data_IF_913650092577
#
_entry.id   IF_913650092577
#
_cell.length_a   1.000
_cell.length_b   1.000
_cell.length_c   1.000
_cell.angle_alpha   90.00
_cell.angle_beta   90.00
_cell.angle_gamma   90.00
#
_symmetry.space_group_name_H-M   'P 1'
#
loop_
_entity.id
_entity.type
_entity.pdbx_description
1 polymer ?
#
# COMPACT_ATOMS: atom_id res chain seq x y z
N UNK A 1 -11.50 -16.88 -16.40
CA UNK A 1 -10.92 -18.09 -17.02
C UNK A 1 -9.21 -18.01 -16.58
N UNK A 2 -9.14 -18.78 -14.61
CA UNK A 2 -8.11 -19.04 -14.23
C UNK A 2 -7.69 -20.33 -14.94
N UNK A 3 -5.91 -19.82 -15.19
CA UNK A 3 -5.31 -21.06 -15.53
C UNK A 3 -5.37 -21.90 -14.75
N UNK A 4 -6.25 -23.51 -14.64
CA UNK A 4 -5.92 -24.21 -13.64
C UNK A 4 -4.44 -25.05 -13.40
N UNK A 5 -3.91 -24.48 -12.01
CA UNK A 5 -3.11 -25.32 -11.87
C UNK A 5 -2.57 -26.91 -12.14
N UNK A 6 -1.82 -27.51 -12.71
CA UNK A 6 -1.69 -28.53 -13.35
C UNK A 6 -2.00 -29.46 -12.05
N UNK A 7 -3.15 -30.88 -11.75
CA UNK A 7 -3.18 -31.15 -11.60
C UNK A 7 -1.60 -32.59 -10.94
N UNK A 8 -1.57 -32.63 -9.85
CA UNK A 8 -0.41 -33.77 -9.23
C UNK A 8 -0.62 -35.20 -10.00
N UNK A 9 0.39 -35.97 -10.55
CA UNK A 9 0.45 -36.51 -11.42
C UNK A 9 -0.17 -38.22 -10.92
N UNK A 10 -0.34 -38.18 -9.84
CA UNK A 10 -1.28 -39.45 -9.11
C UNK A 10 -2.59 -39.46 -9.03
N UNK A 11 -2.99 -38.08 -9.12
CA UNK A 11 -4.56 -37.54 -9.02
C UNK A 11 -5.11 -37.85 -10.30
N UNK A 12 -4.04 -37.51 -11.25
CA UNK A 12 -4.18 -37.33 -13.00
C UNK A 12 -4.51 -39.10 -13.05
N UNK A 13 -3.60 -39.55 -12.46
CA UNK A 13 -3.81 -40.73 -12.87
C UNK A 13 -5.15 -41.98 -11.67
N UNK A 14 -5.31 -41.44 -11.26
CA UNK A 14 -6.45 -42.26 -10.93
C UNK A 14 -7.74 -41.48 -11.40
N UNK A 15 -7.74 -40.36 -12.07
CA UNK A 15 -8.81 -40.16 -12.32
C UNK A 15 -9.15 -40.36 -13.92
N UNK A 16 -8.02 -40.91 -14.71
CA UNK A 16 -7.95 -41.70 -16.05
C UNK A 16 -8.23 -43.06 -15.91
N UNK A 17 -7.71 -43.59 -14.74
CA UNK A 17 -8.09 -44.81 -14.22
C UNK A 17 -9.58 -45.12 -13.43
N UNK A 18 -10.75 -43.83 -13.59
CA UNK A 18 -11.88 -43.63 -12.66
C UNK A 18 -12.13 -44.35 -11.58
N UNK A 19 -10.78 -44.42 -10.83
CA UNK A 19 -10.32 -45.17 -9.42
C UNK A 19 -11.17 -44.04 -8.10
N UNK A 20 -12.55 -43.72 -8.66
CA UNK A 20 -13.17 -42.71 -7.49
C UNK A 20 -13.10 -42.64 -5.98
N UNK A 21 -13.11 -44.27 -5.28
CA UNK A 21 -12.74 -44.29 -4.49
C UNK A 21 -11.41 -44.11 -3.82
N UNK A 22 -10.37 -44.36 -3.72
CA UNK A 22 -8.81 -43.89 -4.05
C UNK A 22 -8.52 -42.10 -4.40
N UNK A 23 -9.62 -41.91 -5.14
CA UNK A 23 -9.34 -40.24 -5.57
C UNK A 23 -10.54 -39.57 -4.12
N UNK A 24 -11.32 -40.17 -3.83
CA UNK A 24 -12.03 -39.90 -2.75
C UNK A 24 -11.13 -39.31 -0.57
N UNK A 25 -10.17 -40.94 -1.20
CA UNK A 25 -9.17 -40.89 0.01
C UNK A 25 -8.34 -39.82 -0.17
N UNK A 26 -7.73 -39.34 -1.43
CA UNK A 26 -7.09 -38.09 -1.88
C UNK A 26 -7.41 -37.07 -1.41
N UNK A 27 -8.79 -36.85 -1.87
CA UNK A 27 -10.08 -35.49 -1.44
C UNK A 27 -9.46 -35.68 0.00
N UNK A 28 -10.26 -36.62 0.58
CA UNK A 28 -10.53 -35.66 2.01
C UNK A 28 -9.33 -35.84 3.20
N UNK A 29 -8.09 -36.64 2.68
CA UNK A 29 -6.68 -36.27 3.05
C UNK A 29 -6.34 -34.69 2.89
N UNK A 30 -6.74 -33.92 1.44
CA UNK A 30 -6.00 -33.16 1.42
C UNK A 30 -7.42 -31.91 2.44
N UNK A 31 -8.48 -32.14 2.12
CA UNK A 31 -9.18 -31.08 3.14
C UNK A 31 -8.79 -30.88 4.58
N UNK A 32 -8.41 -32.51 5.48
CA UNK A 32 -7.81 -32.51 6.19
C UNK A 32 -6.16 -31.36 6.44
N UNK A 33 -5.57 -31.23 5.37
CA UNK A 33 -4.39 -30.95 5.45
C UNK A 33 -4.12 -29.45 5.04
N UNK A 34 -4.98 -29.54 3.88
CA UNK A 34 -5.10 -27.49 3.71
C UNK A 34 -6.69 -27.42 3.23
N UNK A 35 -7.56 -27.59 3.56
CA UNK A 35 -8.63 -27.07 2.98
C UNK A 35 -8.97 -25.66 1.95
N UNK A 36 -8.11 -24.89 2.67
CA UNK A 36 -8.18 -23.31 1.82
C UNK A 36 -7.74 -23.90 0.08
N UNK A 37 -7.37 -25.09 -0.09
CA UNK A 37 -6.67 -24.79 -1.32
C UNK A 37 -8.23 -25.37 -2.68
N UNK A 38 -8.75 -24.23 -2.82
CA UNK A 38 -9.98 -24.72 -3.02
C UNK A 38 -9.85 -24.51 -4.94
N UNK A 39 -8.84 -24.15 -5.32
CA UNK A 39 -8.06 -24.45 -6.78
C UNK A 39 -8.02 -26.21 -7.14
N UNK A 40 -7.35 -26.78 -6.15
CA UNK A 40 -6.76 -27.65 -6.53
C UNK A 40 -8.31 -28.89 -6.38
N UNK A 41 -9.44 -29.00 -5.38
CA UNK A 41 -10.30 -29.38 -4.94
C UNK A 41 -11.57 -28.75 -6.42
N UNK A 42 -11.32 -28.01 -7.18
CA UNK A 42 -12.49 -27.45 -8.31
C UNK A 42 -11.71 -28.16 -9.28
N UNK A 43 -10.53 -28.13 -9.75
CA UNK A 43 -9.85 -29.54 -10.84
C UNK A 43 -9.40 -30.18 -10.46
N UNK A 44 -9.84 -31.33 -9.53
CA UNK A 44 -10.56 -32.41 -9.77
C UNK A 44 -11.53 -32.90 -9.43
N UNK A 45 -13.02 -32.16 -9.21
CA UNK A 45 -14.31 -32.14 -9.28
C UNK A 45 -14.46 -31.76 -11.00
N UNK A 46 -13.82 -30.81 -11.45
CA UNK A 46 -14.03 -30.84 -12.90
C UNK A 46 -13.82 -31.96 -13.54
N UNK A 47 -12.27 -32.17 -13.56
CA UNK A 47 -12.16 -33.20 -14.29
C UNK A 47 -12.57 -34.79 -13.80
N UNK A 48 -12.72 -35.54 -12.82
CA UNK A 48 -14.03 -36.25 -12.69
C UNK A 48 -15.05 -36.26 -13.48
N UNK A 49 -16.02 -35.10 -13.25
CA UNK A 49 -17.05 -34.84 -13.76
C UNK A 49 -17.11 -35.24 -15.70
N UNK A 50 -16.03 -34.54 -15.80
CA UNK A 50 -15.62 -34.60 -17.33
C UNK A 50 -15.34 -36.27 -17.79
N UNK A 51 -14.00 -36.64 -16.94
CA UNK A 51 -14.11 -38.19 -17.09
C UNK A 51 -14.35 -39.25 -17.16
N UNK A 52 -15.17 -39.55 -15.92
CA UNK A 52 -16.31 -40.03 -15.39
C UNK A 52 -18.13 -40.63 -15.87
N UNK A 53 -18.00 -39.36 -16.25
CA UNK A 53 -19.57 -38.97 -16.53
C UNK A 53 -20.81 -38.94 -15.71
N UNK A 54 -21.78 -39.51 -15.79
CA UNK A 54 -22.70 -38.82 -14.86
C UNK A 54 -22.53 -39.67 -13.41
N UNK A 55 -21.66 -40.55 -12.95
CA UNK A 55 -21.33 -41.19 -11.67
C UNK A 55 -20.52 -40.28 -11.53
N UNK A 56 -18.98 -39.62 -12.43
CA UNK A 56 -18.50 -38.72 -11.78
C UNK A 56 -18.65 -37.29 -11.66
N UNK A 57 -19.90 -37.28 -12.17
CA UNK A 57 -20.78 -35.46 -12.04
C UNK A 57 -21.62 -35.96 -10.32
N UNK A 58 -21.88 -36.98 -10.11
CA UNK A 58 -22.46 -37.04 -8.42
C UNK A 58 -21.80 -37.24 -7.35
N UNK A 59 -20.24 -37.87 -8.21
CA UNK A 59 -19.74 -37.78 -7.04
C UNK A 59 -19.01 -36.60 -6.42
N UNK A 60 -18.38 -35.50 -7.62
CA UNK A 60 -18.00 -34.26 -8.05
C UNK A 60 -18.57 -33.66 -6.81
N UNK A 61 -20.22 -33.66 -7.52
CA UNK A 61 -21.37 -33.02 -6.71
C UNK A 61 -21.31 -33.50 -4.82
N UNK A 62 -21.28 -34.52 -4.91
CA UNK A 62 -21.01 -34.81 -3.36
C UNK A 62 -20.29 -34.17 -2.63
N UNK A 63 -18.65 -34.76 -2.80
CA UNK A 63 -17.85 -34.59 -2.42
C UNK A 63 -17.19 -32.66 -2.66
N UNK A 64 -18.27 -31.67 -3.48
CA UNK A 64 -17.97 -30.35 -2.82
C UNK A 64 -19.21 -30.22 -2.10
N UNK A 65 -20.44 -30.71 -2.13
CA UNK A 65 -20.92 -30.28 -0.81
C UNK A 65 -20.70 -30.85 0.28
N UNK A 66 -20.07 -31.79 0.91
CA UNK A 66 -18.90 -32.54 2.08
C UNK A 66 -18.05 -31.52 2.11
N UNK A 67 -17.32 -30.47 1.18
CA UNK A 67 -16.45 -29.79 1.35
C UNK A 67 -17.27 -27.94 2.17
N UNK A 68 -18.51 -28.33 1.16
CA UNK A 68 -18.68 -26.85 1.97
C UNK A 68 -19.13 -26.72 3.11
N UNK A 69 -19.99 -28.30 3.55
CA UNK A 69 -20.29 -28.14 5.17
C UNK A 69 -19.12 -28.57 5.99
N UNK A 70 -18.26 -28.64 5.51
CA UNK A 70 -16.25 -28.60 6.30
C UNK A 70 -16.25 -26.94 6.46
N UNK A 71 -16.28 -25.91 5.17
CA UNK A 71 -15.77 -24.60 5.50
C UNK A 71 -17.02 -23.91 6.26
N UNK A 72 -18.04 -24.44 6.46
CA UNK A 72 -19.18 -23.48 7.46
C UNK A 72 -19.19 -24.14 8.72
N UNK A 73 -18.43 -25.30 9.20
CA UNK A 73 -18.34 -25.96 10.51
C UNK A 73 -16.82 -25.21 10.88
N UNK A 74 -15.78 -24.56 9.87
CA UNK A 74 -14.61 -24.00 10.44
C UNK A 74 -15.33 -22.37 9.83
N UNK A 75 -15.98 -21.86 9.84
CA UNK A 75 -16.50 -20.57 9.91
C UNK A 75 -16.26 -19.69 8.57
N UNK A 76 -15.59 -20.73 7.67
CA UNK A 76 -14.68 -19.57 6.22
C UNK A 76 -15.96 -19.43 5.44
N UNK A 77 -16.87 -18.21 5.77
CA UNK A 77 -17.68 -18.50 4.86
C UNK A 77 -17.18 -17.86 3.36
N UNK A 78 -16.29 -16.94 3.25
CA UNK A 78 -15.86 -16.88 1.95
C UNK A 78 -15.65 -17.68 1.33
N UNK A 79 -14.88 -19.08 1.58
CA UNK A 79 -14.49 -20.02 1.42
C UNK A 79 -15.74 -21.31 0.82
N UNK A 80 -16.48 -21.23 1.67
CA UNK A 80 -17.91 -22.11 1.40
C UNK A 80 -18.80 -21.18 0.16
N UNK A 81 -18.99 -19.85 -0.09
CA UNK A 81 -19.13 -19.18 -0.98
C UNK A 81 -18.62 -19.65 -2.03
N UNK A 82 -17.33 -19.87 -2.20
CA UNK A 82 -16.60 -20.04 -3.42
C UNK A 82 -16.99 -21.52 -3.64
N UNK A 83 -17.24 -22.18 -2.97
CA UNK A 83 -17.52 -24.16 -3.00
C UNK A 83 -18.94 -23.86 -3.30
N UNK A 84 -19.61 -23.24 -2.92
CA UNK A 84 -21.16 -23.68 -3.09
C UNK A 84 -21.13 -22.96 -4.45
N UNK A 85 -21.00 -21.94 -5.28
CA UNK A 85 -20.70 -21.03 -6.58
C UNK A 85 -20.28 -22.20 -7.46
N UNK A 86 -18.92 -22.88 -7.03
CA UNK A 86 -18.53 -23.86 -8.01
C UNK A 86 -19.68 -25.23 -8.78
N UNK A 87 -20.38 -25.42 -7.48
CA UNK A 87 -21.71 -26.25 -7.32
C UNK A 87 -22.55 -25.77 -8.02
N UNK A 88 -23.12 -24.95 -8.13
CA UNK A 88 -24.06 -23.96 -9.22
C UNK A 88 -23.49 -24.18 -10.41
N UNK A 89 -22.16 -23.52 -10.94
CA UNK A 89 -21.61 -23.47 -11.73
C UNK A 89 -21.52 -25.03 -12.63
N UNK A 90 -21.30 -25.81 -11.66
CA UNK A 90 -21.36 -27.33 -12.44
C UNK A 90 -23.01 -27.85 -13.21
N UNK A 91 -23.23 -27.40 -12.03
CA UNK A 91 -24.99 -28.01 -12.26
C UNK A 91 -25.80 -26.73 -11.86
N UNK A 92 -26.40 -25.57 -12.43
CA UNK A 92 -26.93 -24.46 -12.65
C UNK A 92 -28.64 -24.57 -12.38
N UNK A 93 -28.77 -25.80 -12.49
CA UNK A 93 -30.20 -26.22 -12.65
C UNK A 93 -30.50 -26.62 -10.86
N UNK A 94 -29.40 -26.50 -10.16
CA UNK A 94 -29.91 -27.13 -8.60
C UNK A 94 -30.64 -26.36 -8.22
N UNK A 95 -31.94 -26.02 -7.32
CA UNK A 95 -32.40 -25.09 -6.98
C UNK A 95 -31.69 -25.11 -4.91
N UNK A 96 -31.50 -26.31 -4.88
CA UNK A 96 -31.16 -26.58 -3.42
C UNK A 96 -29.71 -26.07 -3.33
N UNK A 97 -29.07 -26.21 -3.97
CA UNK A 97 -27.23 -26.00 -3.78
C UNK A 97 -27.82 -23.89 -4.46
N UNK A 98 -28.40 -23.59 -5.17
CA UNK A 98 -28.80 -22.22 -5.44
C UNK A 98 -29.31 -21.27 -3.61
N UNK A 99 -30.16 -22.22 -3.84
CA UNK A 99 -30.36 -21.93 -1.73
C UNK A 99 -29.80 -21.45 -0.70
N UNK A 100 -29.33 -22.52 -0.92
CA UNK A 100 -27.95 -22.53 0.05
C UNK A 100 -26.68 -21.49 -0.26
N UNK A 101 -26.62 -20.96 -1.04
CA UNK A 101 -25.40 -20.44 -1.83
C UNK A 101 -26.09 -18.59 -1.49
N UNK A 102 -27.60 -18.68 -1.85
CA UNK A 102 -28.07 -17.04 -1.28
C UNK A 102 -27.97 -16.95 0.29
N UNK A 103 -28.45 -18.31 0.53
CA UNK A 103 -28.18 -18.39 2.40
C UNK A 103 -26.73 -17.98 3.10
N UNK A 104 -25.72 -18.86 2.11
CA UNK A 104 -24.11 -18.18 2.69
C UNK A 104 -23.69 -16.84 2.16
N UNK A 105 -24.60 -16.43 1.00
CA UNK A 105 -24.13 -15.21 0.90
C UNK A 105 -24.78 -14.29 2.17
N UNK A 106 -26.11 -14.01 2.43
CA UNK A 106 -27.22 -13.40 3.36
C UNK A 106 -26.07 -13.63 4.97
N UNK A 107 -26.18 -14.86 5.32
CA UNK A 107 -25.16 -15.06 6.90
C UNK A 107 -23.52 -13.91 6.42
N UNK A 108 -23.45 -13.69 5.79
CA UNK A 108 -21.93 -13.16 5.28
C UNK A 108 -21.68 -11.92 5.11
N UNK A 109 -22.94 -11.56 4.28
CA UNK A 109 -22.98 -10.47 3.64
C UNK A 109 -24.57 -9.32 4.22
N UNK A 110 -25.42 -10.11 4.99
CA UNK A 110 -26.31 -9.74 5.12
C UNK A 110 -26.80 -8.24 6.29
N UNK A 111 -25.53 -7.98 7.26
CA UNK A 111 -24.96 -6.66 7.62
C UNK A 111 -24.56 -5.25 6.68
N UNK A 112 -24.32 -5.66 5.58
CA UNK A 112 -23.81 -4.64 4.34
C UNK A 112 -25.17 -3.89 3.98
N UNK A 113 -24.89 -2.75 4.22
CA UNK A 113 -26.02 -1.58 3.45
C UNK A 113 -26.89 -1.86 2.21
N UNK A 114 -25.02 -2.12 1.26
CA UNK A 114 -25.64 -2.71 0.17
C UNK A 114 -26.34 -3.83 -0.55
N UNK A 115 -26.08 -5.16 0.56
CA UNK A 115 -26.35 -6.20 0.53
C UNK A 115 -28.13 -6.51 -0.27
N UNK A 116 -28.76 -5.92 0.02
CA UNK A 116 -30.53 -6.29 -0.54
C UNK A 116 -30.28 -6.13 -1.88
N UNK A 117 -29.45 -4.28 -2.08
CA UNK A 117 -30.14 -3.79 -3.72
C UNK A 117 -28.99 -4.53 -4.49
N UNK A 118 -27.65 -4.89 -4.18
CA UNK A 118 -26.67 -5.76 -4.34
C UNK A 118 -27.48 -7.23 -5.56
N UNK A 119 -28.03 -8.13 -4.05
CA UNK A 119 -28.59 -9.08 -4.86
C UNK A 119 -29.78 -9.23 -5.27
N UNK A 120 -30.50 -8.34 -5.62
CA UNK A 120 -31.59 -7.99 -6.07
C UNK A 120 -31.48 -7.68 -7.47
N UNK A 121 -29.92 -7.07 -7.70
CA UNK A 121 -29.83 -6.77 -9.20
C UNK A 121 -29.27 -8.21 -9.98
N UNK A 122 -28.75 -8.91 -9.19
CA UNK A 122 -27.78 -10.20 -9.55
C UNK A 122 -28.47 -11.53 -8.72
N UNK A 123 -29.75 -11.80 -9.04
CA UNK A 123 -30.43 -12.59 -9.03
C UNK A 123 -29.73 -14.27 -8.74
N UNK A 124 -29.80 -14.86 -7.65
CA UNK A 124 -29.02 -16.42 -7.40
C UNK A 124 -30.64 -17.59 -7.97
N UNK A 125 -31.31 -17.16 -7.06
CA UNK A 125 -32.17 -18.10 -7.26
C UNK A 125 -33.04 -18.16 -8.88
N UNK A 126 -33.02 -17.10 -9.54
CA UNK A 126 -33.67 -17.29 -10.58
C UNK A 126 -32.62 -16.75 -11.99
N UNK A 127 -31.42 -16.36 -12.06
CA UNK A 127 -30.45 -15.99 -12.50
C UNK A 127 -30.24 -17.12 -13.88
N UNK A 128 -30.00 -16.49 -14.91
CA UNK A 128 -29.21 -17.84 -15.57
C UNK A 128 -27.92 -17.96 -15.40
N UNK A 129 -26.96 -17.11 -15.08
CA UNK A 129 -25.57 -17.72 -14.50
C UNK A 129 -25.61 -17.52 -12.89
N UNK A 130 -26.35 -18.45 -12.07
CA UNK A 130 -26.38 -17.90 -10.60
C UNK A 130 -25.08 -17.99 -9.97
N UNK A 131 -23.84 -18.89 -10.66
CA UNK A 131 -22.55 -18.94 -10.24
C UNK A 131 -21.45 -17.26 -10.11
N UNK A 132 -21.56 -16.78 -11.82
CA UNK A 132 -21.66 -15.27 -11.93
C UNK A 132 -22.28 -14.18 -11.30
N UNK A 133 -23.23 -14.36 -11.26
CA UNK A 133 -23.88 -13.33 -10.16
C UNK A 133 -23.51 -13.65 -8.83
N UNK A 134 -23.32 -14.96 -8.07
CA UNK A 134 -23.05 -14.94 -6.68
C UNK A 134 -21.47 -14.22 -6.94
N UNK A 135 -20.68 -14.57 -7.59
CA UNK A 135 -19.14 -13.77 -7.45
C UNK A 135 -19.55 -12.25 -7.51
N UNK A 136 -20.45 -11.66 -8.63
CA UNK A 136 -20.40 -10.76 -8.90
C UNK A 136 -21.55 -9.58 -7.64
N UNK A 137 -22.34 -10.47 -7.10
CA UNK A 137 -22.05 -10.06 -5.48
C UNK A 137 -21.33 -9.70 -4.31
N UNK A 138 -20.43 -10.80 -4.51
CA UNK A 138 -19.41 -10.97 -3.61
C UNK A 138 -18.59 -9.48 -3.78
N UNK A 139 -18.49 -9.35 -5.15
CA UNK A 139 -16.97 -8.27 -5.79
C UNK A 139 -18.22 -6.94 -5.47
N UNK A 140 -19.17 -6.68 -5.77
CA UNK A 140 -20.09 -5.28 -4.98
C UNK A 140 -19.86 -5.45 -3.68
N UNK A 141 -19.65 -6.02 -2.60
CA UNK A 141 -19.53 -6.13 -1.07
C UNK A 141 -18.55 -5.46 -0.58
N UNK A 142 -17.39 -5.63 -1.42
CA UNK A 142 -16.35 -5.47 -0.67
C UNK A 142 -16.34 -3.89 -0.76
N UNK A 143 -16.91 -3.48 -1.20
CA UNK A 143 -17.37 -1.54 -0.94
C UNK A 143 -18.18 -1.23 -0.42
N UNK A 144 -17.43 -0.12 0.73
CA UNK A 144 -19.08 0.30 1.60
C UNK A 144 -19.05 1.57 1.81
N UNK A 145 -20.41 1.83 1.25
CA UNK A 145 -20.93 3.13 0.90
C UNK A 145 -21.02 4.21 2.47
N UNK A 146 -20.24 5.58 2.51
CA UNK A 146 -19.76 6.17 3.48
C UNK A 146 -18.49 6.09 3.92
N UNK A 147 -18.09 4.88 3.31
CA UNK A 147 -16.46 4.55 3.97
C UNK A 147 -15.05 5.23 3.04
N UNK A 148 -14.19 6.07 3.45
CA UNK A 148 -13.48 6.21 2.83
C UNK A 148 -12.58 5.61 2.36
N UNK A 149 -11.91 6.30 1.00
CA UNK A 149 -11.69 5.44 0.05
C UNK A 149 -9.94 6.69 -0.72
N UNK A 150 -9.00 6.10 -1.41
CA UNK A 150 -8.17 6.99 -2.11
C UNK A 150 -8.15 6.10 -3.94
N UNK A 151 -8.49 7.30 -4.10
CA UNK A 151 -7.89 6.75 -6.29
C UNK A 151 -6.55 7.96 -6.45
N UNK A 152 -6.15 7.43 -6.82
CA UNK A 152 -4.92 7.74 -7.23
C UNK A 152 -4.99 9.32 -8.40
N UNK A 153 -4.33 9.89 -8.58
CA UNK A 153 -4.84 11.15 -9.44
C UNK A 153 -5.98 12.01 -9.26
N UNK A 154 -6.69 11.52 -8.27
CA UNK A 154 -7.78 12.35 -7.54
C UNK A 154 -7.78 12.68 -5.72
N UNK A 155 -7.18 12.27 -5.64
CA UNK A 155 -7.13 11.78 -4.02
C UNK A 155 -8.26 10.90 -3.60
N UNK A 156 -8.38 11.19 -2.13
CA UNK A 156 -9.35 10.78 -0.76
C UNK A 156 -10.53 11.29 -0.68
N UNK A 157 -11.77 10.41 -0.88
CA UNK A 157 -13.20 10.66 -1.11
C UNK A 157 -13.88 9.99 -0.53
N UNK A 158 -15.21 10.12 0.29
CA UNK A 158 -15.89 8.98 0.64
C UNK A 158 -16.88 8.01 -1.06
N UNK A 159 -17.31 7.15 -0.70
CA UNK A 159 -17.76 6.20 -1.76
C UNK A 159 -19.90 6.69 -1.56
N UNK A 160 -20.34 7.64 -1.99
CA UNK A 160 -21.36 8.79 -2.18
C UNK A 160 -22.59 7.44 -2.52
N UNK A 161 -22.03 6.84 -3.64
CA UNK A 161 -23.61 6.21 -3.40
C UNK A 161 -22.67 4.84 -4.46
N UNK A 162 -23.56 3.71 -4.40
CA UNK A 162 -23.26 2.21 -5.48
C UNK A 162 -25.04 2.02 -5.70
N UNK A 163 -24.59 1.93 -7.09
CA UNK A 163 -25.41 1.64 -8.69
C UNK A 163 -25.29 0.26 -8.58
N UNK A 164 -25.55 -1.00 -8.72
CA UNK A 164 -25.18 -2.25 -9.03
C UNK A 164 -26.25 -1.95 -10.60
N UNK A 165 -26.72 -1.80 -10.90
CA UNK A 165 -28.06 -2.01 -11.98
C UNK A 165 -27.13 -1.26 -12.99
N UNK A 166 -26.35 0.21 -12.42
CA UNK A 166 -25.97 1.24 -13.93
C UNK A 166 -24.04 0.61 -14.30
N UNK A 167 -23.97 -0.48 -13.33
CA UNK A 167 -22.41 -0.89 -13.15
C UNK A 167 -21.41 0.81 -12.36
N UNK A 168 -22.16 1.03 -11.54
CA UNK A 168 -21.43 2.32 -11.11
C UNK A 168 -21.67 2.52 -9.30
N UNK A 169 -20.10 2.85 -9.41
CA UNK A 169 -19.73 3.06 -8.03
C UNK A 169 -19.36 4.89 -7.40
N UNK A 170 -19.99 5.73 -7.27
CA UNK A 170 -19.84 6.94 -7.22
C UNK A 170 -19.05 7.04 -6.11
N UNK A 171 -17.39 7.92 -5.91
CA UNK A 171 -16.71 8.37 -5.26
C UNK A 171 -16.67 10.07 -5.06
N UNK A 172 -16.95 9.71 -4.09
CA UNK A 172 -17.07 12.06 -3.95
C UNK A 172 -15.70 12.30 -3.29
N UNK A 173 -14.90 13.34 -4.36
CA UNK A 173 -13.94 13.59 -3.93
C UNK A 173 -14.32 15.60 -4.07
N UNK A 174 -13.44 15.40 -2.60
CA UNK A 174 -13.78 17.75 -2.64
C UNK A 174 -15.53 17.77 -3.37
N UNK A 175 -15.86 17.65 -2.99
CA UNK A 175 -17.39 17.89 -3.59
C UNK A 175 -17.89 17.29 -4.60
N UNK A 176 -17.08 16.87 -6.19
CA UNK A 176 -17.10 16.57 -6.88
C UNK A 176 -17.36 14.75 -7.15
N UNK A 177 -18.63 14.44 -7.80
CA UNK A 177 -18.56 12.55 -7.89
C UNK A 177 -18.14 11.97 -8.85
N UNK A 178 -16.78 11.65 -8.91
CA UNK A 178 -16.34 10.23 -10.23
C UNK A 178 -16.86 9.28 -9.81
N UNK A 179 -17.44 8.78 -11.20
CA UNK A 179 -18.15 7.73 -11.30
C UNK A 179 -17.17 6.51 -11.87
N UNK A 180 -17.01 5.55 -11.22
CA UNK A 180 -16.64 4.70 -11.00
C UNK A 180 -16.89 3.21 -11.66
N UNK A 181 -16.90 1.82 -12.22
CA UNK A 181 -17.36 0.85 -12.77
C UNK A 181 -16.71 -0.27 -11.85
N UNK A 182 -17.49 -1.38 -11.44
CA UNK A 182 -16.82 -1.85 -10.42
C UNK A 182 -15.51 -2.42 -11.05
N UNK A 183 -15.14 -2.63 -12.18
CA UNK A 183 -14.00 -3.38 -12.46
C UNK A 183 -12.46 -2.48 -12.18
N UNK A 184 -13.33 -1.50 -12.21
CA UNK A 184 -12.32 0.12 -12.23
C UNK A 184 -12.18 0.07 -10.80
N UNK A 185 -13.04 0.22 -9.55
CA UNK A 185 -13.30 0.73 -8.22
C UNK A 185 -12.19 -0.57 -8.06
N UNK A 186 -12.11 -1.80 -8.33
CA UNK A 186 -11.25 -3.07 -7.81
C UNK A 186 -9.86 -2.70 -7.79
N UNK A 187 -9.60 -2.32 -9.26
CA UNK A 187 -8.10 -1.53 -9.57
C UNK A 187 -7.74 -0.60 -8.86
N UNK A 188 -8.74 0.30 -8.59
CA UNK A 188 -8.02 1.59 -8.25
C UNK A 188 -8.20 2.40 -7.46
N UNK A 189 -9.43 1.70 -6.72
CA UNK A 189 -9.81 2.13 -5.06
C UNK A 189 -8.91 1.66 -4.12
N UNK A 190 -8.44 2.22 -3.30
CA UNK A 190 -7.55 1.51 -1.80
C UNK A 190 -8.58 2.16 -0.36
N UNK A 191 -9.00 1.27 -0.03
CA UNK A 191 -9.86 1.55 1.43
C UNK A 191 -8.74 2.06 2.68
N UNK A 192 -8.95 3.12 2.85
CA UNK A 192 -8.43 4.27 3.87
C UNK A 192 -8.59 3.25 5.43
N UNK A 193 -7.40 3.15 5.90
CA UNK A 193 -8.17 2.44 7.56
C UNK A 193 -8.53 3.72 8.19
N UNK A 194 -9.08 3.54 9.61
CA UNK A 194 -9.11 4.36 10.45
C UNK A 194 -7.62 4.91 11.21
N UNK A 195 -7.98 5.97 11.69
CA UNK A 195 -6.50 6.72 11.75
C UNK A 195 -5.98 7.17 10.99
N UNK A 196 -5.86 6.86 9.61
CA UNK A 196 -5.08 7.36 8.00
C UNK A 196 -5.19 8.41 7.66
N UNK A 197 -4.10 9.49 7.79
CA UNK A 197 -4.19 11.03 7.43
C UNK A 197 -5.04 11.08 6.65
N UNK A 198 -5.34 10.77 5.31
CA UNK A 198 -6.52 10.62 4.13
C UNK A 198 -7.65 10.53 4.78
N UNK A 199 -7.94 9.67 5.30
CA UNK A 199 -9.31 9.42 6.17
C UNK A 199 -9.81 10.51 7.01
N UNK A 200 -8.68 11.26 7.52
CA UNK A 200 -9.44 12.18 8.55
C UNK A 200 -9.53 13.63 7.95
N UNK A 201 -8.55 13.73 7.10
CA UNK A 201 -8.79 14.92 6.03
C UNK A 201 -10.52 15.09 5.46
N UNK A 202 -10.85 13.63 4.83
CA UNK A 202 -12.11 13.28 4.68
C UNK A 202 -13.29 13.20 5.56
N UNK A 203 -13.13 13.25 6.96
CA UNK A 203 -14.12 13.00 8.07
C UNK A 203 -13.97 14.35 8.82
N UNK A 204 -12.99 14.52 9.33
CA UNK A 204 -12.73 15.78 9.61
C UNK A 204 -11.28 17.15 9.51
N UNK A 205 -11.77 17.78 8.23
CA UNK A 205 -11.08 18.58 8.09
C UNK A 205 -10.50 19.74 8.52
N UNK A 206 -11.45 20.30 9.16
CA UNK A 206 -11.00 21.37 10.67
C UNK A 206 -10.36 21.28 11.96
N UNK A 207 -10.14 19.65 12.36
CA UNK A 207 -9.21 19.69 13.05
C UNK A 207 -8.40 19.24 12.60
N UNK A 208 -8.11 18.93 11.20
CA UNK A 208 -6.93 18.17 10.74
C UNK A 208 -6.12 19.85 10.66
N UNK A 209 -7.07 20.89 9.73
CA UNK A 209 -6.21 21.95 9.61
C UNK A 209 -6.00 22.83 11.13
N UNK A 210 -6.69 22.29 11.92
CA UNK A 210 -6.16 23.18 13.33
C UNK A 210 -4.88 22.45 14.00
N UNK A 211 -4.73 21.17 13.75
CA UNK A 211 -3.41 20.51 14.21
C UNK A 211 -2.29 21.54 13.74
N UNK A 212 -2.76 21.24 11.80
CA UNK A 212 -1.49 21.70 10.54
C UNK A 212 -0.78 23.11 11.15
N UNK A 213 -1.53 24.25 11.70
CA UNK A 213 -1.58 25.34 12.34
C UNK A 213 -0.73 24.90 13.83
N UNK A 214 -1.05 24.37 14.46
CA UNK A 214 -1.10 24.44 15.83
C UNK A 214 0.92 23.65 15.76
N UNK A 215 0.67 21.91 15.57
CA UNK A 215 1.96 21.49 15.45
C UNK A 215 1.99 21.10 13.53
N UNK A 216 2.70 21.86 12.87
CA UNK A 216 3.53 21.65 11.72
C UNK A 216 3.78 20.25 11.51
N UNK A 217 4.85 20.07 12.20
CA UNK A 217 6.12 18.91 12.57
C UNK A 217 4.89 17.47 12.76
N UNK A 218 4.21 17.64 13.53
CA UNK A 218 3.38 16.19 13.62
C UNK A 218 2.33 15.70 13.38
N UNK A 219 1.74 16.93 12.01
CA UNK A 219 0.91 16.84 11.01
C UNK A 219 1.56 15.83 10.12
N UNK A 220 2.70 16.52 9.54
CA UNK A 220 3.94 15.89 8.49
C UNK A 220 3.91 14.17 9.51
N UNK A 221 4.20 14.06 10.32
CA UNK A 221 4.64 12.79 11.07
C UNK A 221 3.37 11.59 10.72
N UNK A 222 2.03 12.47 11.31
CA UNK A 222 1.13 11.55 10.64
C UNK A 222 0.94 11.28 9.32
N UNK A 223 1.15 12.16 8.81
CA UNK A 223 1.14 11.84 7.34
C UNK A 223 2.14 10.41 6.94
N UNK A 224 3.37 11.27 7.10
CA UNK A 224 3.98 9.85 6.63
C UNK A 224 4.14 8.21 7.51
N UNK A 225 3.54 8.02 8.93
CA UNK A 225 3.24 7.09 9.43
C UNK A 225 2.31 6.56 8.23
N UNK A 226 1.29 6.82 8.22
CA UNK A 226 -0.01 6.53 7.45
C UNK A 226 0.43 6.20 6.13
N UNK A 227 1.09 6.64 5.44
CA UNK A 227 1.77 6.30 4.37
C UNK A 227 2.94 5.01 4.49
N UNK A 228 3.47 4.79 5.99
CA UNK A 228 4.20 4.05 6.21
C UNK A 228 5.98 3.49 5.27
N UNK A 229 5.67 4.85 4.49
CA UNK A 229 6.98 5.35 2.97
C UNK A 229 7.40 6.75 3.53
N UNK A 230 8.70 6.63 2.99
CA UNK A 230 9.32 8.35 2.78
C UNK A 230 8.46 8.62 1.56
N UNK A 231 7.96 9.92 1.63
CA UNK A 231 7.39 10.93 0.69
C UNK A 231 7.92 11.92 0.11
N UNK A 232 7.54 12.40 -1.12
CA UNK A 232 8.31 13.44 -1.91
C UNK A 232 8.02 14.82 -1.25
N UNK A 233 8.74 15.84 -1.12
CA UNK A 233 8.04 17.18 -0.68
C UNK A 233 6.84 17.57 -1.60
N UNK A 234 6.85 16.87 -2.58
CA UNK A 234 5.58 17.32 -3.67
C UNK A 234 4.16 16.50 -3.48
N UNK A 235 4.28 15.25 -2.94
CA UNK A 235 3.55 14.17 -2.52
C UNK A 235 2.85 14.78 -0.86
N UNK A 236 3.60 15.02 -0.34
CA UNK A 236 3.22 15.99 1.00
C UNK A 236 2.76 17.45 0.76
N UNK A 237 3.15 18.00 -0.45
CA UNK A 237 2.20 19.32 -0.45
C UNK A 237 0.88 19.12 -1.50
N UNK A 238 0.87 18.00 -2.14
CA UNK A 238 -0.66 17.44 -2.61
C UNK A 238 -1.59 16.68 -1.92
N UNK A 239 -1.10 15.94 -0.57
CA UNK A 239 -1.39 15.29 0.35
C UNK A 239 -1.85 16.13 1.63
N UNK A 240 -1.51 17.47 1.75
CA UNK A 240 -1.54 18.88 2.76
C UNK A 240 -3.11 19.79 1.50
N UNK A 241 -2.83 19.56 0.25
CA UNK A 241 -3.99 20.74 -0.37
C UNK A 241 -5.16 20.81 0.42
N UNK A 242 -5.83 21.46 0.44
CA UNK A 242 -7.38 22.03 0.97
C UNK A 242 -7.51 22.12 2.68
N UNK A 243 -6.22 21.53 3.06
CA UNK A 243 -5.79 21.51 4.67
C UNK A 243 -4.94 22.47 5.15
N UNK A 244 -3.70 22.92 4.39
CA UNK A 244 -3.36 24.13 4.00
C UNK A 244 -3.51 24.49 3.18
N UNK A 245 -3.72 26.06 3.14
CA UNK A 245 -3.66 27.56 1.89
C UNK A 245 -2.74 27.14 1.24
N UNK A 246 -2.40 27.34 -0.24
CA UNK A 246 -1.52 27.29 -1.23
C UNK A 246 -0.51 28.94 -0.36
N UNK A 247 -0.70 29.70 -0.42
CA UNK A 247 -0.26 30.68 0.04
C UNK A 247 0.51 30.55 1.62
N UNK A 248 -0.17 29.95 2.51
CA UNK A 248 0.59 28.95 3.78
C UNK A 248 1.85 28.53 3.68
N UNK A 249 1.52 27.11 2.67
CA UNK A 249 2.68 26.21 2.46
C UNK A 249 3.58 26.84 2.65
N UNK A 250 4.90 27.89 2.85
CA UNK A 250 5.72 27.78 2.51
C UNK A 250 6.38 28.05 4.00
N UNK A 251 5.18 28.91 4.56
CA UNK A 251 5.19 29.03 6.14
C UNK A 251 5.10 27.92 7.04
N UNK A 252 4.22 27.28 6.50
CA UNK A 252 3.83 25.52 7.33
C UNK A 252 5.45 24.74 7.05
N UNK A 253 5.98 24.43 5.87
CA UNK A 253 6.66 23.71 5.65
C UNK A 253 8.19 23.89 6.03
N UNK A 254 8.21 25.34 6.49
CA UNK A 254 9.22 26.47 7.07
C UNK A 254 9.67 25.70 8.40
N UNK A 255 8.07 25.86 9.02
CA UNK A 255 7.66 25.49 10.51
C UNK A 255 8.24 24.14 10.53
N UNK A 256 7.91 23.23 9.82
CA UNK A 256 7.65 21.50 10.17
C UNK A 256 9.18 21.36 9.61
N UNK A 257 9.93 21.89 9.25
CA UNK A 257 11.25 21.10 8.64
C UNK A 257 12.36 21.10 9.64
N UNK A 258 12.01 22.29 10.80
CA UNK A 258 12.42 22.46 11.77
C UNK A 258 12.68 21.48 12.88
N UNK A 259 11.95 20.58 13.02
CA UNK A 259 11.33 19.30 13.51
C UNK A 259 12.79 19.22 13.71
N UNK A 260 13.28 18.28 14.65
CA UNK A 260 14.73 17.38 14.82
C UNK A 260 14.61 16.48 14.08
N UNK A 261 13.54 15.48 14.59
CA UNK A 261 13.20 14.07 13.78
C UNK A 261 13.14 13.67 12.30
N UNK A 262 12.54 15.11 11.68
CA UNK A 262 12.20 15.33 10.31
C UNK A 262 12.79 15.48 9.10
N UNK A 263 13.34 14.41 8.83
CA UNK A 263 14.95 14.17 7.47
C UNK A 263 14.35 14.91 6.04
N UNK A 264 14.89 15.41 5.17
CA UNK A 264 14.49 16.09 3.94
C UNK A 264 15.59 15.77 3.03
N UNK A 265 16.14 14.72 2.69
CA UNK A 265 16.69 14.28 1.55
C UNK A 265 17.23 15.19 0.19
N UNK A 266 18.46 15.16 -0.20
CA UNK A 266 18.12 15.48 -1.99
C UNK A 266 17.89 17.12 -2.25
N UNK A 267 17.51 17.35 -3.59
CA UNK A 267 17.36 18.57 -4.18
C UNK A 267 15.81 18.44 -4.39
N UNK A 268 15.37 20.01 -3.84
CA UNK A 268 13.80 20.60 -3.21
C UNK A 268 12.87 19.82 -3.78
N UNK A 269 12.32 19.51 -4.46
CA UNK A 269 10.75 19.38 -4.84
C UNK A 269 10.89 17.78 -5.33
N UNK A 270 11.87 17.25 -5.41
CA UNK A 270 12.06 15.00 -5.59
C UNK A 270 12.93 14.63 -4.03
N UNK A 271 13.05 15.83 -3.41
CA UNK A 271 13.40 15.46 -1.93
C UNK A 271 12.51 14.26 -1.12
N UNK A 272 13.30 13.33 -1.05
CA UNK A 272 12.45 12.24 -0.33
C UNK A 272 12.36 12.71 1.50
N UNK A 273 10.71 13.12 1.92
CA UNK A 273 10.73 13.54 3.50
C UNK A 273 10.85 12.18 4.21
N UNK A 274 11.43 12.11 5.32
CA UNK A 274 10.76 10.64 6.27
C UNK A 274 10.90 11.39 7.40
N UNK A 275 10.80 10.45 8.95
CA UNK A 275 10.77 10.64 10.04
C UNK A 275 11.12 9.85 10.70
N UNK A 276 12.71 10.36 11.70
CA UNK A 276 13.64 9.69 12.34
C UNK A 276 12.78 9.18 13.82
N UNK A 277 13.20 7.98 14.10
CA UNK A 277 12.71 7.28 15.50
C UNK A 277 13.25 8.35 16.62
N UNK A 278 14.60 9.19 16.62
CA UNK A 278 15.14 10.24 17.17
C UNK A 278 15.74 10.99 16.48
N UNK A 279 16.09 12.14 17.00
CA UNK A 279 16.33 13.86 17.10
C UNK A 279 18.46 12.52 16.91
N UNK A 280 18.89 12.37 17.61
CA UNK A 280 20.29 11.27 17.34
C UNK A 280 20.46 10.66 16.16
N UNK A 281 19.14 9.94 16.26
CA UNK A 281 19.36 9.00 15.25
C UNK A 281 19.38 9.90 13.21
N UNK A 282 18.49 11.06 13.95
CA UNK A 282 18.21 11.69 12.60
C UNK A 282 19.47 12.05 12.11
N UNK A 283 20.01 12.92 13.23
CA UNK A 283 21.45 13.06 12.75
C UNK A 283 22.74 12.80 12.80
N UNK A 284 22.90 11.21 13.25
CA UNK A 284 23.19 9.68 12.13
C UNK A 284 23.18 9.51 10.93
N UNK A 285 21.80 9.58 11.01
CA UNK A 285 21.57 9.38 9.29
C UNK A 285 21.94 10.35 8.45
N UNK A 286 21.99 11.67 9.12
CA UNK A 286 22.64 13.03 8.07
C UNK A 286 24.14 12.93 7.98
N UNK A 287 24.93 12.30 9.31
CA UNK A 287 26.29 11.95 9.04
C UNK A 287 26.77 11.07 8.42
N UNK A 288 26.14 9.83 8.51
CA UNK A 288 26.16 9.03 7.42
C UNK A 288 26.22 9.19 5.99
N UNK A 289 25.38 10.25 5.58
CA UNK A 289 24.90 10.73 4.11
C UNK A 289 25.85 11.49 3.91
N UNK A 290 26.11 12.31 4.44
CA UNK A 290 27.57 13.85 4.58
C UNK A 290 28.75 12.86 4.41
N UNK A 291 28.75 12.04 5.40
CA UNK A 291 30.30 11.16 5.14
C UNK A 291 30.62 10.27 4.00
N UNK A 292 29.43 10.14 3.19
CA UNK A 292 29.43 9.59 2.01
C UNK A 292 29.64 9.92 0.39
N UNK A 293 28.56 11.18 0.72
CA UNK A 293 28.43 12.09 -0.15
C UNK A 293 29.87 12.71 -0.97
N UNK A 294 29.80 13.18 -2.09
CA UNK A 294 30.84 13.75 -2.77
C UNK A 294 30.88 15.19 -2.32
N UNK A 295 32.18 15.97 -2.52
CA UNK A 295 32.35 17.32 -2.55
C UNK A 295 31.09 18.02 -2.87
N UNK A 296 30.23 18.04 -3.87
CA UNK A 296 29.41 19.25 -3.92
C UNK A 296 28.37 19.31 -3.16
N UNK A 297 28.04 17.74 -3.08
CA UNK A 297 26.65 17.07 -2.10
C UNK A 297 26.61 17.51 -0.83
N UNK A 298 28.39 17.38 -0.25
CA UNK A 298 28.39 17.48 1.17
C UNK A 298 28.37 19.20 1.51
N UNK A 299 28.69 20.18 0.91
CA UNK A 299 28.48 21.10 0.88
C UNK A 299 26.84 21.90 0.92
N UNK A 300 26.34 21.41 0.00
CA UNK A 300 24.81 21.32 -0.12
C UNK A 300 24.17 21.23 1.42
N UNK A 301 24.28 19.63 1.81
CA UNK A 301 23.86 19.45 2.88
C UNK A 301 24.16 20.20 4.16
N UNK A 302 25.72 20.43 4.43
CA UNK A 302 26.13 21.65 5.39
C UNK A 302 25.17 22.78 5.47
N UNK A 303 25.22 23.46 3.88
CA UNK A 303 24.29 24.27 4.14
C UNK A 303 22.87 24.67 4.55
N UNK A 304 22.46 23.18 4.19
CA UNK A 304 20.68 22.95 4.36
C UNK A 304 21.08 22.76 5.91
N UNK A 305 21.44 21.78 6.79
CA UNK A 305 21.59 21.38 8.17
C UNK A 305 22.24 22.36 8.84
N UNK A 306 23.05 23.22 8.75
CA UNK A 306 23.94 24.11 9.25
C UNK A 306 23.20 24.30 10.54
N UNK A 307 21.72 24.80 10.44
CA UNK A 307 21.08 25.16 11.71
C UNK A 307 21.18 23.83 12.94
N UNK A 308 21.42 22.61 12.32
CA UNK A 308 20.75 21.60 12.97
C UNK A 308 21.59 20.61 13.82
N UNK A 309 23.09 20.69 12.94
CA UNK A 309 24.28 19.47 13.94
C UNK A 309 25.30 20.81 13.82
N UNK A 310 26.14 20.62 14.97
CA UNK A 310 26.97 21.96 15.21
C UNK A 310 28.36 21.72 14.42
N UNK A 311 28.51 19.90 13.80
CA UNK A 311 29.37 19.66 12.90
C UNK A 311 29.10 20.05 11.51
N UNK A 312 27.86 20.07 10.98
CA UNK A 312 27.55 20.60 9.73
C UNK A 312 27.48 22.28 10.11
N UNK A 313 27.15 22.83 11.18
CA UNK A 313 27.15 24.58 11.09
C UNK A 313 28.67 24.94 10.92
N UNK A 314 29.89 23.84 11.45
CA UNK A 314 31.17 23.94 11.26
C UNK A 314 31.04 23.85 9.83
N UNK A 315 31.17 22.84 8.88
CA UNK A 315 31.08 22.63 7.63
C UNK A 315 30.75 23.72 6.53
N UNK A 316 29.31 24.21 7.03
CA UNK A 316 29.11 25.67 6.47
C UNK A 316 29.78 26.89 6.70
N UNK A 317 30.46 26.76 7.87
CA UNK A 317 31.32 28.29 7.95
C UNK A 317 32.49 28.19 7.01
N UNK A 318 33.07 26.95 6.60
CA UNK A 318 34.41 26.70 5.53
C UNK A 318 33.97 27.13 4.81
N UNK A 319 33.43 26.76 3.85
CA UNK A 319 32.51 27.38 2.37
C UNK A 319 32.89 29.19 2.47
N UNK A 320 32.27 29.70 3.27
CA UNK A 320 32.15 31.27 3.36
C UNK A 320 33.39 32.08 3.63
N UNK A 321 34.44 30.80 4.63
CA UNK A 321 35.61 31.27 4.74
C UNK A 321 36.61 31.38 3.44
N UNK A 322 36.62 30.21 2.17
CA UNK A 322 36.82 29.81 1.48
C UNK A 322 36.34 30.85 0.05
N UNK A 323 35.37 30.97 0.17
CA UNK A 323 34.75 32.07 -0.91
C UNK A 323 34.84 33.25 -0.46
N UNK A 324 35.02 33.85 0.68
CA UNK A 324 35.68 35.43 0.59
C UNK A 324 37.09 35.57 0.85
N UNK A 325 37.51 34.23 0.91
CA UNK A 325 39.35 34.70 0.76
C UNK A 325 39.52 34.56 -0.95
N UNK A 326 38.91 33.92 -1.97
CA UNK A 326 39.17 33.56 -3.13
C UNK A 326 38.47 33.91 -4.28
N UNK A 327 37.35 34.23 -4.00
CA UNK A 327 36.00 35.21 -4.77
C UNK A 327 35.26 33.89 -5.76
N UNK A 328 36.49 33.03 -6.14
CA UNK A 328 35.76 31.96 -6.87
C UNK A 328 36.27 30.67 -6.74
N UNK A 329 35.67 29.36 -6.67
CA UNK A 329 35.98 27.91 -6.21
C UNK A 329 36.47 27.78 -7.27
N UNK A 330 38.29 27.65 -7.15
CA UNK A 330 39.43 27.24 -8.39
C UNK A 330 40.80 27.84 -8.05
N UNK A 331 40.87 29.10 -6.80
CA UNK A 331 42.10 29.74 -6.38
C UNK A 331 42.66 28.93 -4.86
N UNK A 332 42.13 27.87 -4.26
CA UNK A 332 43.10 27.68 -3.05
C UNK A 332 44.56 26.96 -3.34
N UNK A 333 45.38 27.79 -2.41
CA UNK A 333 46.48 27.36 -2.69
C UNK A 333 46.55 26.00 -1.99
N UNK A 334 47.93 25.13 -1.94
CA UNK A 334 48.35 23.96 -1.39
C UNK A 334 48.94 24.10 -0.34
N UNK A 335 48.69 24.32 1.10
CA UNK A 335 49.06 24.19 2.42
C UNK A 335 48.01 25.39 3.56
N UNK A 336 47.25 25.45 2.73
CA UNK A 336 46.21 26.45 3.82
C UNK A 336 45.76 25.41 4.69
N UNK A 337 46.27 25.33 4.95
CA UNK A 337 45.84 24.35 6.89
C UNK A 337 44.44 25.43 7.85
N UNK A 338 42.97 25.77 7.19
CA UNK A 338 42.41 26.25 7.78
C UNK A 338 41.64 25.31 9.11
N UNK A 339 41.96 26.42 10.41
CA UNK A 339 41.72 25.78 11.83
C UNK A 339 40.35 26.67 12.48
N UNK A 340 39.60 25.95 12.65
CA UNK A 340 38.42 26.07 13.57
C UNK A 340 39.15 25.54 15.12
N UNK A 341 38.45 26.63 15.81
CA UNK A 341 37.98 26.51 17.27
C UNK A 341 36.78 26.47 17.71
N UNK A 342 36.60 24.66 18.31
CA UNK A 342 34.82 25.07 18.60
C UNK A 342 35.10 24.38 19.75
N UNK A 343 34.61 25.28 21.61
CA UNK A 343 34.42 24.77 22.80
C UNK A 343 35.55 23.52 23.39
N UNK A 344 36.96 24.53 22.84
CA UNK A 344 38.12 24.30 22.77
C UNK A 344 38.89 22.86 22.26
N UNK A 345 38.38 22.52 21.35
CA UNK A 345 38.67 21.63 20.02
C UNK A 345 39.10 21.97 18.83
N UNK A 346 40.13 21.68 18.26
CA UNK A 346 40.89 22.41 17.08
C UNK A 346 40.08 21.40 16.03
N UNK A 347 39.58 22.03 14.82
CA UNK A 347 39.60 20.79 14.11
C UNK A 347 40.46 21.36 12.78
N UNK A 348 40.97 20.69 12.13
CA UNK A 348 41.97 21.09 11.10
C UNK A 348 41.56 20.48 10.24
N UNK A 349 41.02 20.88 8.52
CA UNK A 349 40.69 20.64 7.06
C UNK A 349 42.06 20.68 7.00
N UNK A 350 42.50 19.75 5.78
CA UNK A 350 43.89 20.01 5.12
C UNK A 350 43.12 19.76 3.71
N UNK A 351 43.38 20.37 2.66
CA UNK A 351 43.11 20.40 1.71
C UNK A 351 43.87 19.78 0.47
N UNK A 352 44.18 18.31 0.65
CA UNK A 352 44.96 17.95 -0.28
C UNK A 352 44.50 17.26 -1.75
N UNK A 353 44.75 17.85 -2.64
CA UNK A 353 44.96 17.26 -4.14
C UNK A 353 45.72 15.97 -3.97
N UNK A 354 45.31 14.65 -4.54
CA UNK A 354 46.09 13.63 -4.90
C UNK A 354 46.60 14.48 -6.22
N UNK A 355 47.79 14.78 -6.68
CA UNK A 355 48.05 14.81 -8.12
C UNK A 355 48.27 13.49 -8.84
N UNK A 356 47.13 13.28 -9.58
CA UNK A 356 46.93 12.65 -10.59
C UNK A 356 45.39 12.79 -11.41
N UNK A 357 45.71 13.53 -12.43
CA UNK A 357 44.52 13.41 -13.71
C UNK A 357 43.01 13.79 -13.25
N UNK A 358 42.65 13.08 -12.44
CA UNK A 358 41.11 13.13 -12.25
C UNK A 358 40.49 13.46 -10.61
N UNK A 359 39.81 14.61 -10.87
CA UNK A 359 39.77 15.30 -9.56
C UNK A 359 39.02 14.63 -8.50
N UNK A 360 39.20 14.28 -7.78
CA UNK A 360 38.70 13.83 -6.79
C UNK A 360 39.51 14.56 -5.05
N UNK A 361 39.15 15.69 -4.28
CA UNK A 361 40.11 16.18 -3.61
C UNK A 361 39.36 15.16 -2.41
N UNK A 362 39.80 14.80 -1.15
CA UNK A 362 39.42 14.64 0.09
C UNK A 362 39.34 15.28 0.94
N UNK A 363 38.34 15.60 1.89
CA UNK A 363 38.42 16.11 3.18
C UNK A 363 37.96 15.40 4.31
N UNK A 364 39.31 15.56 5.02
CA UNK A 364 39.55 15.07 5.68
C UNK A 364 39.35 15.53 7.09
N UNK A 365 38.50 15.92 7.93
CA UNK A 365 37.80 16.30 9.29
C UNK A 365 39.19 15.82 10.23
N UNK A 366 40.15 15.93 10.68
CA UNK A 366 40.86 15.49 11.92
C UNK A 366 39.99 16.47 13.04
N UNK A 367 39.44 15.33 14.37
CA UNK A 367 39.60 16.16 15.69
C UNK A 367 41.52 16.20 15.72
N UNK A 368 42.04 16.92 16.19
CA UNK A 368 43.22 17.54 17.54
C UNK A 368 42.75 16.58 18.45
#
# INVERSE_FOLDING_TARGET
MSAQAPLPAEVASLIEQKRLSDLEDVWTRRMEQDPSDLPFFFAVAAAVKKKAGVEGAEHAAAWLRFLADYQEERRDGDARIEVLSEIVRMNPADSAARADLESALRERFGGHPAFAAVLAQNPIATGADPSEAARRVARWLKFLPGEAYYLAGRGAGRIAEMNPALDVIRLEVGGAKVPLSLVSAEKNLERLPEGHFLRRKVEDPDTLASLAVKEPAESVHRLLESFGRPLTVAEVREHFSGIVAEERWSSFWTSARRHPQLLVGGAAKTSPVSWSASADAAEETLRREFTAADPHHKLDLARKHAKRSRELSCASSWKRAIEGRTGKWGQVEPGDGITCHIEGQVFTCHIGWLKTGSGLGTMNFRRR
#
